data_IF_369885901547
#
_entry.id   IF_369885901547
#
_cell.length_a   1.000
_cell.length_b   1.000
_cell.length_c   1.000
_cell.angle_alpha   90.00
_cell.angle_beta   90.00
_cell.angle_gamma   90.00
#
_symmetry.space_group_name_H-M   'P 1'
#
loop_
_entity.id
_entity.type
_entity.pdbx_description
1 polymer ?
#
# COMPACT_ATOMS: atom_id res chain seq x y z
N UNK A 1 1.46 -13.93 -26.10
CA UNK A 1 1.59 -13.04 -25.21
C UNK A 1 3.04 -12.66 -24.72
N UNK A 2 3.06 -11.28 -24.45
CA UNK A 2 4.97 -11.53 -24.08
C UNK A 2 4.69 -11.92 -22.24
N UNK A 3 5.89 -12.42 -21.58
CA UNK A 3 5.74 -12.77 -20.36
C UNK A 3 5.61 -11.81 -19.51
N UNK A 4 6.07 -10.79 -19.50
CA UNK A 4 5.68 -10.04 -18.41
C UNK A 4 4.48 -9.49 -18.68
N UNK A 5 3.94 -9.21 -19.35
CA UNK A 5 2.06 -8.65 -19.68
C UNK A 5 1.27 -10.36 -18.79
N UNK A 6 1.56 -11.63 -18.93
CA UNK A 6 0.90 -12.40 -18.29
C UNK A 6 1.90 -12.90 -16.80
N UNK A 7 2.45 -12.05 -16.64
CA UNK A 7 3.07 -12.07 -15.14
C UNK A 7 1.89 -10.72 -13.91
N UNK A 8 2.02 -9.85 -15.02
CA UNK A 8 1.30 -8.81 -14.57
C UNK A 8 -0.48 -9.15 -14.54
N UNK A 9 -0.91 -10.03 -15.25
CA UNK A 9 -2.00 -10.32 -15.41
C UNK A 9 -2.45 -11.13 -14.27
N UNK A 10 -1.36 -12.14 -14.06
CA UNK A 10 -1.67 -12.67 -12.95
C UNK A 10 -1.88 -12.07 -11.40
N UNK A 11 -0.92 -11.34 -11.76
CA UNK A 11 -0.56 -10.60 -10.40
C UNK A 11 -2.09 -9.58 -9.90
N UNK A 12 -2.45 -9.18 -11.11
CA UNK A 12 -3.93 -8.07 -11.18
C UNK A 12 -4.93 -9.33 -10.49
N UNK A 13 -5.16 -10.52 -10.89
CA UNK A 13 -5.84 -11.77 -10.30
C UNK A 13 -5.70 -11.68 -8.65
N UNK A 14 -4.47 -12.04 -8.41
CA UNK A 14 -3.43 -12.21 -7.00
C UNK A 14 -4.26 -11.32 -6.23
N UNK A 15 -4.29 -9.53 -7.05
CA UNK A 15 -4.37 -8.54 -6.08
C UNK A 15 -5.86 -8.63 -5.38
N UNK A 16 -6.46 -8.56 -6.46
CA UNK A 16 -8.17 -8.85 -6.17
C UNK A 16 -8.72 -9.66 -5.60
N UNK A 17 -7.90 -10.88 -5.41
CA UNK A 17 -8.41 -11.81 -4.15
C UNK A 17 -8.07 -11.41 -3.49
N UNK A 18 -6.98 -10.89 -3.21
CA UNK A 18 -6.73 -10.33 -2.02
C UNK A 18 -7.17 -9.09 -0.74
N UNK A 19 -7.59 -8.34 -2.28
CA UNK A 19 -8.65 -6.82 -1.34
C UNK A 19 -9.59 -7.70 -0.55
N UNK A 20 -10.67 -8.68 -1.90
CA UNK A 20 -11.58 -9.19 -1.44
C UNK A 20 -12.33 -10.00 -0.33
N UNK A 21 -10.45 -10.29 0.21
CA UNK A 21 -10.84 -11.44 1.23
C UNK A 21 -10.78 -10.67 2.34
N UNK A 22 -9.89 -9.63 2.12
CA UNK A 22 -9.84 -8.05 3.23
C UNK A 22 -11.18 -7.86 3.51
N UNK A 23 -11.68 -7.04 2.39
CA UNK A 23 -13.05 -6.58 2.03
C UNK A 23 -14.22 -7.32 2.45
N UNK A 24 -13.87 -8.61 3.18
CA UNK A 24 -15.24 -9.64 3.27
C UNK A 24 -14.92 -9.82 4.38
N UNK A 25 -13.54 -10.16 5.00
CA UNK A 25 -13.13 -10.16 6.59
C UNK A 25 -13.99 -9.27 7.52
N UNK A 26 -13.41 -7.79 7.03
CA UNK A 26 -14.19 -6.15 7.62
C UNK A 26 -15.45 -6.31 7.78
N UNK A 27 -15.96 -6.56 6.71
CA UNK A 27 -17.97 -6.20 6.71
C UNK A 27 -18.55 -7.21 6.96
N UNK A 28 -18.38 -8.75 7.12
CA UNK A 28 -18.85 -9.81 7.77
C UNK A 28 -18.33 -10.18 8.97
N UNK A 29 -17.10 -10.65 9.22
CA UNK A 29 -16.84 -11.38 10.57
C UNK A 29 -16.13 -9.73 11.31
N UNK A 30 -14.83 -9.12 11.18
CA UNK A 30 -15.18 -8.12 12.49
C UNK A 30 -14.05 -7.36 11.67
N UNK A 31 -14.06 -5.68 12.37
CA UNK A 31 -13.40 -5.02 11.59
C UNK A 31 -11.57 -5.38 11.67
N UNK A 32 -11.35 -5.82 13.18
CA UNK A 32 -10.02 -5.80 13.36
C UNK A 32 -9.71 -6.74 12.53
N UNK A 33 -10.35 -8.17 12.07
CA UNK A 33 -9.72 -9.39 11.58
C UNK A 33 -9.10 -8.76 9.87
N UNK A 34 -10.09 -7.86 9.94
CA UNK A 34 -10.02 -6.90 8.30
C UNK A 34 -8.42 -6.82 8.60
N UNK A 35 -8.18 -5.67 9.54
CA UNK A 35 -7.18 -5.01 9.67
C UNK A 35 -5.71 -5.93 10.13
N UNK A 36 -6.46 -7.32 10.80
CA UNK A 36 -4.58 -7.69 11.03
C UNK A 36 -4.54 -8.34 9.08
N UNK A 37 -5.72 -8.89 8.72
CA UNK A 37 -5.54 -9.73 7.05
C UNK A 37 -4.83 -8.23 6.17
N UNK A 38 -5.18 -7.52 6.29
CA UNK A 38 -4.63 -6.14 5.21
C UNK A 38 -3.17 -5.79 6.09
N UNK A 39 -2.69 -6.18 7.18
CA UNK A 39 -1.50 -5.48 7.49
C UNK A 39 -0.17 -6.69 7.40
N UNK A 40 -1.04 -7.67 7.07
CA UNK A 40 -0.11 -8.96 6.26
C UNK A 40 0.83 -8.67 5.28
N UNK A 41 1.85 -8.77 4.81
CA UNK A 41 2.52 -8.26 3.47
C UNK A 41 2.14 -8.82 2.38
N UNK A 42 0.77 -9.22 2.55
CA UNK A 42 0.51 -9.48 0.76
C UNK A 42 0.19 -9.58 -0.33
N UNK A 43 0.21 -7.52 -0.32
CA UNK A 43 0.45 -7.25 -1.82
C UNK A 43 1.85 -7.10 -1.94
N UNK A 44 3.15 -7.09 -0.52
CA UNK A 44 4.66 -6.80 -0.78
C UNK A 44 4.92 -7.53 -1.45
N UNK A 45 4.47 -9.44 -0.98
CA UNK A 45 5.33 -10.71 -1.98
C UNK A 45 5.18 -10.71 -3.21
N UNK A 46 3.94 -10.55 -3.82
CA UNK A 46 3.54 -10.81 -4.93
C UNK A 46 4.37 -9.94 -5.70
N UNK A 47 4.29 -8.23 -5.32
CA UNK A 47 5.13 -7.08 -5.91
C UNK A 47 6.65 -7.78 -5.90
N UNK A 48 7.37 -8.40 -5.04
CA UNK A 48 8.25 -8.55 -4.81
C UNK A 48 8.53 -9.97 -6.03
N UNK A 49 8.03 -11.00 -6.06
CA UNK A 49 7.71 -11.82 -7.01
C UNK A 49 7.89 -11.67 -8.52
N UNK A 50 7.25 -10.77 -8.66
CA UNK A 50 7.54 -10.20 -10.16
C UNK A 50 8.77 -9.63 -10.15
N UNK A 51 9.08 -8.68 -9.56
CA UNK A 51 9.84 -7.98 -9.67
C UNK A 51 11.07 -9.32 -9.82
N UNK A 52 11.13 -10.30 -8.94
CA UNK A 52 12.21 -11.39 -9.20
C UNK A 52 11.96 -11.71 -10.56
N UNK A 53 10.67 -12.02 -11.17
CA UNK A 53 9.84 -13.03 -12.53
C UNK A 53 10.91 -12.10 -13.28
N UNK A 54 10.95 -10.25 -13.40
CA UNK A 54 11.28 -9.58 -14.43
C UNK A 54 13.17 -9.28 -14.33
N UNK A 55 13.86 -10.38 -13.88
CA UNK A 55 15.25 -10.32 -13.89
C UNK A 55 15.63 -9.02 -12.63
N UNK A 56 15.27 -8.66 -11.72
CA UNK A 56 15.48 -7.10 -10.93
C UNK A 56 16.51 -7.96 -10.22
N UNK A 57 17.27 -7.53 -9.62
CA UNK A 57 18.54 -7.77 -8.93
C UNK A 57 17.54 -7.82 -7.55
N UNK A 58 18.49 -8.53 -6.43
CA UNK A 58 18.16 -8.72 -5.27
C UNK A 58 18.22 -7.15 -4.08
N UNK A 59 19.41 -6.10 -5.21
CA UNK A 59 19.84 -4.66 -4.17
C UNK A 59 18.44 -4.00 -4.81
N UNK A 60 17.99 -4.11 -5.84
CA UNK A 60 16.65 -3.60 -6.53
C UNK A 60 15.56 -3.66 -5.29
N UNK A 61 15.30 -5.32 -5.26
CA UNK A 61 14.08 -5.60 -4.56
C UNK A 61 14.26 -5.24 -2.90
N UNK A 62 15.79 -5.22 -2.37
CA UNK A 62 15.47 -4.84 -0.78
C UNK A 62 15.23 -2.85 -1.24
N UNK A 63 15.62 -2.51 -2.27
CA UNK A 63 15.66 -0.78 -2.01
C UNK A 63 14.18 -0.65 -1.99
N UNK A 64 13.24 -1.44 -3.01
CA UNK A 64 12.05 -0.96 -2.99
C UNK A 64 11.43 -1.59 -1.89
N UNK A 65 11.47 -2.70 -1.09
CA UNK A 65 11.16 -2.87 0.81
C UNK A 65 11.53 -2.08 1.58
N UNK A 66 12.82 -1.37 1.65
CA UNK A 66 13.35 -0.55 2.40
C UNK A 66 12.64 0.52 2.39
N UNK A 67 12.38 1.20 1.22
CA UNK A 67 11.51 2.00 0.66
C UNK A 67 10.20 2.10 1.32
N UNK A 68 9.40 0.85 1.14
CA UNK A 68 7.90 0.67 1.61
C UNK A 68 8.21 1.12 2.96
N UNK A 69 9.30 0.36 3.47
CA UNK A 69 9.18 0.66 5.33
C UNK A 69 9.00 1.90 5.50
N UNK A 70 9.73 2.99 4.93
CA UNK A 70 9.46 4.27 5.11
C UNK A 70 8.28 4.48 5.00
N UNK A 71 8.08 4.54 3.61
CA UNK A 71 6.29 5.07 3.20
C UNK A 71 5.34 4.34 3.80
N UNK A 72 5.21 3.30 4.69
CA UNK A 72 4.39 2.76 5.75
C UNK A 72 3.86 3.85 7.02
N UNK A 73 5.63 4.91 7.05
CA UNK A 73 4.81 6.17 7.60
C UNK A 73 3.65 7.34 7.54
N UNK A 74 3.86 7.40 6.52
CA UNK A 74 3.30 8.09 5.24
C UNK A 74 1.74 7.75 5.76
N UNK A 75 1.50 5.94 5.73
CA UNK A 75 0.62 5.49 5.44
C UNK A 75 0.10 5.57 7.23
N UNK A 76 0.61 4.89 7.73
CA UNK A 76 -0.01 5.49 9.43
C UNK A 76 -0.11 6.36 9.82
N UNK A 77 -0.12 7.95 9.14
CA UNK A 77 -0.90 8.97 9.52
C UNK A 77 -1.81 9.44 8.28
N UNK A 78 -1.81 8.64 7.73
CA UNK A 78 -2.88 8.76 6.63
C UNK A 78 -4.24 8.03 7.36
N UNK A 79 -3.90 6.91 7.97
CA UNK A 79 -5.03 5.91 8.21
C UNK A 79 -5.13 6.00 9.62
N UNK A 80 -4.52 6.77 10.54
CA UNK A 80 -5.03 7.35 12.23
C UNK A 80 -5.87 8.43 11.47
N UNK A 81 -5.42 9.35 10.28
CA UNK A 81 -6.69 10.49 9.70
C UNK A 81 -7.65 10.32 9.92
N UNK A 82 -7.59 9.45 8.62
CA UNK A 82 -9.05 8.61 8.04
C UNK A 82 -10.03 8.32 9.16
N UNK A 83 -9.62 7.14 10.38
CA UNK A 83 -10.29 6.99 11.16
C UNK A 83 -10.65 7.61 11.90
N UNK A 84 -9.94 8.63 12.09
CA UNK A 84 -10.76 9.98 13.27
C UNK A 84 -11.69 11.08 12.33
N UNK A 85 -11.52 10.84 10.91
CA UNK A 85 -12.68 11.55 9.75
C UNK A 85 -13.79 11.35 10.26
N UNK A 86 -13.82 9.64 10.37
CA UNK A 86 -14.88 8.68 10.38
C UNK A 86 -15.61 8.77 11.74
N UNK A 87 -14.78 9.02 12.90
CA UNK A 87 -15.27 8.60 13.94
C UNK A 87 -16.35 10.13 14.48
N UNK A 88 -15.43 11.55 13.57
CA UNK A 88 -15.93 12.67 14.22
C UNK A 88 -17.71 12.64 12.87
N UNK A 89 -17.36 11.75 11.81
CA UNK A 89 -18.57 12.19 10.74
C UNK A 89 -19.80 10.95 11.00
N UNK A 90 -21.09 11.78 11.70
CA UNK A 90 -21.65 10.53 11.71
C UNK A 90 -22.74 9.61 10.54
N UNK A 91 -22.64 10.41 9.38
CA UNK A 91 -23.35 9.98 7.72
C UNK A 91 -22.29 10.52 7.15
N UNK A 92 -22.29 9.81 6.02
CA UNK A 92 -21.47 10.13 4.57
C UNK A 92 -20.43 9.26 4.85
N UNK A 93 -19.69 8.60 3.39
CA UNK A 93 -18.90 7.96 3.09
C UNK A 93 -17.87 8.39 2.61
N UNK A 94 -18.11 9.21 1.44
CA UNK A 94 -17.18 10.13 0.93
C UNK A 94 -16.15 10.82 1.06
N UNK A 95 -16.87 12.37 2.19
CA UNK A 95 -15.74 12.78 2.47
C UNK A 95 -14.91 12.52 3.60
N UNK A 96 -14.62 11.94 4.42
CA UNK A 96 -13.67 11.27 4.99
C UNK A 96 -12.58 10.83 4.17
N UNK A 97 -13.11 10.06 2.97
CA UNK A 97 -12.19 9.86 2.14
C UNK A 97 -11.32 10.15 1.51
N UNK A 98 -11.93 11.32 0.75
CA UNK A 98 -11.28 12.46 -0.19
C UNK A 98 -10.40 13.14 0.61
N UNK A 99 -10.52 13.64 1.98
CA UNK A 99 -9.93 14.15 2.75
C UNK A 99 -8.37 13.51 3.10
N UNK A 100 -8.91 12.38 3.71
CA UNK A 100 -7.87 10.86 3.73
C UNK A 100 -6.86 11.15 2.54
N UNK A 101 -7.56 11.27 1.26
CA UNK A 101 -6.67 10.29 0.32
C UNK A 101 -5.62 11.98 -0.07
N UNK A 102 -6.34 13.47 0.02
CA UNK A 102 -5.75 14.68 0.02
C UNK A 102 -4.65 14.65 1.24
N UNK A 103 -4.95 14.42 2.38
CA UNK A 103 -3.45 13.93 3.41
C UNK A 103 -2.79 12.86 2.93
N UNK A 104 -2.59 11.51 2.58
CA UNK A 104 -1.94 10.72 1.89
C UNK A 104 -1.34 11.42 0.49
N UNK A 105 -1.92 12.32 0.07
CA UNK A 105 -1.17 12.75 -2.02
C UNK A 105 -0.04 13.80 -0.76
N UNK A 106 -0.35 15.03 0.06
CA UNK A 106 0.23 15.70 0.65
C UNK A 106 1.61 15.15 1.37
N UNK A 107 1.60 14.03 1.95
CA UNK A 107 2.34 13.48 3.59
C UNK A 107 3.60 12.37 2.00
N UNK A 108 2.81 12.05 1.01
CA UNK A 108 3.37 11.29 -0.03
C UNK A 108 4.39 12.53 -1.17
N UNK A 109 3.73 13.39 -1.25
CA UNK A 109 4.57 14.35 -1.95
C UNK A 109 6.15 15.21 -1.04
N UNK A 110 5.54 15.45 0.37
CA UNK A 110 6.61 15.22 1.18
C UNK A 110 7.80 14.30 1.05
N UNK A 111 7.45 12.99 1.44
CA UNK A 111 8.54 12.08 1.70
C UNK A 111 8.83 12.04 0.40
N UNK A 112 8.34 12.03 -0.83
CA UNK A 112 9.07 11.83 -2.24
C UNK A 112 9.97 12.60 -2.31
N UNK A 113 9.82 14.28 -2.21
CA UNK A 113 10.71 15.43 -1.67
C UNK A 113 11.62 15.11 -0.83
N UNK A 114 11.35 14.89 0.03
CA UNK A 114 12.74 14.46 0.89
C UNK A 114 13.89 13.27 0.52
N UNK A 115 13.04 12.01 -0.26
CA UNK A 115 14.07 11.21 -0.72
C UNK A 115 14.93 11.42 -1.60
N UNK A 116 14.52 12.63 -2.30
CA UNK A 116 14.84 12.98 -3.71
C UNK A 116 15.79 13.97 -3.22
N UNK A 117 15.74 15.35 -2.94
CA UNK A 117 16.10 16.07 -2.23
C UNK A 117 17.87 16.00 -1.53
N UNK A 118 17.60 14.71 -0.19
CA UNK A 118 18.88 14.24 0.33
C UNK A 118 19.11 12.72 -0.50
N UNK A 119 18.85 12.24 -1.63
CA UNK A 119 19.36 11.45 -2.50
C UNK A 119 19.34 10.30 -1.68
N UNK A 120 18.24 9.62 -0.77
CA UNK A 120 18.47 8.48 0.20
C UNK A 120 18.25 7.46 -0.27
N UNK A 121 17.59 7.37 -1.82
CA UNK A 121 17.41 6.06 -2.50
C UNK A 121 18.47 5.20 -2.58
N UNK A 122 19.70 5.37 -2.89
CA UNK A 122 20.68 4.65 -3.09
C UNK A 122 21.03 4.15 -1.72
N UNK A 123 20.41 4.51 -0.88
CA UNK A 123 21.08 3.98 0.89
C UNK A 123 19.97 2.98 1.26
N UNK A 124 19.36 2.99 0.57
CA UNK A 124 18.19 1.83 1.17
C UNK A 124 18.72 0.60 0.99
#
# INVERSE_FOLDING_TARGET
MKKWLFDLIQNFFVGGAIVASISYLAAFMSPLAGAIWWAFPLSLIPSMYYMHKQGQSNKKISQFVLATTYALGVLFFTTLAIGNFYKEQKTGFWLPLVKGAGIWAILGAIYYAIVKYFNLEGNF
#
